data_IF_896150429225
#
_entry.id   IF_896150429225
#
_cell.length_a   1.000
_cell.length_b   1.000
_cell.length_c   1.000
_cell.angle_alpha   90.00
_cell.angle_beta   90.00
_cell.angle_gamma   90.00
#
_symmetry.space_group_name_H-M   'P 1'
#
loop_
_entity.id
_entity.type
_entity.pdbx_description
1 polymer ?
#
# COMPACT_ATOMS: atom_id res chain seq x y z
N UNK A 1 12.25 22.63 -8.19
CA UNK A 1 10.75 22.35 -7.74
C UNK A 1 10.91 21.21 -6.96
N UNK A 2 9.92 21.10 -5.48
CA UNK A 2 9.86 20.00 -4.90
C UNK A 2 9.37 19.00 -5.29
N UNK A 3 10.19 17.61 -4.57
CA UNK A 3 9.64 16.74 -5.09
C UNK A 3 8.40 16.02 -4.40
N UNK A 4 7.76 15.14 -5.04
CA UNK A 4 6.11 14.69 -4.43
C UNK A 4 6.26 12.86 -4.49
N UNK A 5 5.38 12.74 -3.76
CA UNK A 5 5.41 10.93 -3.35
C UNK A 5 3.54 10.98 -3.28
N UNK A 6 2.73 10.01 -4.24
CA UNK A 6 1.34 9.75 -3.79
C UNK A 6 1.50 8.34 -3.24
N UNK A 7 0.84 8.75 -2.15
CA UNK A 7 0.47 7.46 -1.09
C UNK A 7 -0.94 6.88 -1.19
N UNK A 8 -0.83 5.25 -1.20
CA UNK A 8 -2.13 4.79 -1.26
C UNK A 8 -2.30 4.02 -0.23
N UNK A 9 -3.84 4.28 1.15
CA UNK A 9 -3.29 3.77 1.70
C UNK A 9 -2.77 4.26 3.65
N UNK A 10 -2.84 5.32 3.01
CA UNK A 10 -1.87 6.66 3.47
C UNK A 10 -3.10 7.02 5.28
N UNK A 11 -3.97 6.64 5.44
CA UNK A 11 -4.83 6.83 6.83
C UNK A 11 -3.80 5.95 8.18
N UNK A 12 -2.91 4.95 7.84
CA UNK A 12 -2.97 4.29 8.34
C UNK A 12 -1.86 3.34 8.58
N UNK A 13 -1.04 2.69 9.47
CA UNK A 13 0.75 1.80 9.36
C UNK A 13 1.58 2.60 8.54
N UNK A 14 2.25 1.39 7.59
CA UNK A 14 2.99 2.35 6.72
C UNK A 14 2.66 3.04 6.08
N UNK A 15 1.52 3.16 5.27
CA UNK A 15 1.43 4.54 4.21
C UNK A 15 1.37 6.39 5.30
N UNK A 16 1.06 5.93 6.39
CA UNK A 16 0.36 6.91 7.26
C UNK A 16 2.03 7.16 7.88
N UNK A 17 3.11 6.16 8.30
CA UNK A 17 3.99 7.09 8.51
C UNK A 17 5.17 7.10 8.14
N UNK A 18 5.01 6.55 6.48
CA UNK A 18 5.66 7.28 5.05
C UNK A 18 5.49 8.80 5.01
N UNK A 19 4.04 9.15 5.13
CA UNK A 19 3.47 10.20 4.62
C UNK A 19 4.00 11.55 5.62
N UNK A 20 4.16 11.25 6.89
CA UNK A 20 4.85 11.97 7.64
C UNK A 20 6.17 12.25 7.39
N UNK A 21 6.93 11.30 7.27
CA UNK A 21 8.27 11.28 7.11
C UNK A 21 8.61 11.94 6.11
N UNK A 22 7.69 11.62 5.02
CA UNK A 22 7.99 12.48 3.80
C UNK A 22 8.17 13.73 3.51
N UNK A 23 6.92 14.27 4.48
CA UNK A 23 6.81 15.51 4.87
C UNK A 23 7.33 16.11 5.70
N UNK A 24 8.19 15.70 6.51
CA UNK A 24 9.28 16.31 7.47
C UNK A 24 10.62 16.82 6.60
N UNK A 25 10.74 15.61 5.40
CA UNK A 25 11.69 15.72 4.77
C UNK A 25 11.44 16.79 3.66
N UNK A 26 10.71 17.51 3.60
CA UNK A 26 9.87 18.93 2.59
C UNK A 26 9.52 18.42 0.87
N UNK A 27 8.62 17.18 1.40
CA UNK A 27 7.97 16.57 -0.33
C UNK A 27 6.68 17.08 0.21
N UNK A 28 6.40 17.37 -1.14
CA UNK A 28 4.28 17.76 -1.54
C UNK A 28 4.08 15.89 -1.16
N UNK A 29 3.27 15.44 -0.32
CA UNK A 29 2.60 14.75 0.18
C UNK A 29 1.24 14.30 -0.69
N UNK A 30 0.45 13.14 -1.52
CA UNK A 30 -0.26 12.88 -1.72
C UNK A 30 -0.98 12.31 -1.03
N UNK A 31 -2.10 12.01 -0.03
CA UNK A 31 -2.80 11.00 1.10
C UNK A 31 -4.04 10.72 0.60
N UNK A 32 -3.87 8.87 0.38
CA UNK A 32 -4.93 8.46 -0.62
C UNK A 32 -5.42 7.42 0.60
N UNK A 33 -6.60 6.95 0.65
CA UNK A 33 -7.47 6.20 0.92
C UNK A 33 -8.66 5.99 1.18
N UNK A 34 -9.44 5.04 1.68
CA UNK A 34 -11.14 5.08 1.43
C UNK A 34 -11.61 5.58 3.01
N UNK A 35 -10.66 5.64 4.12
CA UNK A 35 -10.73 5.80 5.52
C UNK A 35 -10.58 7.77 4.93
N UNK A 36 -11.59 8.35 4.79
CA UNK A 36 -11.23 10.05 4.49
C UNK A 36 -11.18 10.41 6.18
N UNK A 37 -11.74 10.33 6.75
CA UNK A 37 -11.15 10.70 8.52
C UNK A 37 -9.60 10.65 9.11
N UNK A 38 -9.51 9.65 8.82
CA UNK A 38 -8.21 9.26 9.05
C UNK A 38 -7.21 9.54 7.74
N UNK A 39 -7.45 10.19 6.61
CA UNK A 39 -6.59 11.27 6.17
C UNK A 39 -6.74 12.29 6.66
N UNK A 40 -7.78 13.21 6.85
CA UNK A 40 -7.72 14.11 7.82
C UNK A 40 -6.79 14.39 8.87
N UNK A 41 -6.79 13.06 10.04
CA UNK A 41 -5.91 13.39 10.85
C UNK A 41 -4.32 12.88 10.88
N UNK A 42 -4.02 13.01 9.28
CA UNK A 42 -2.85 12.60 8.60
C UNK A 42 -2.38 13.65 8.38
N UNK A 43 -2.94 14.22 7.85
CA UNK A 43 -3.25 15.74 7.31
C UNK A 43 -2.97 17.18 8.05
N UNK A 44 -3.51 16.74 9.16
CA UNK A 44 -3.76 17.73 10.57
C UNK A 44 -1.96 17.80 11.39
N UNK A 45 -1.31 16.15 11.05
CA UNK A 45 -0.34 15.49 11.59
C UNK A 45 0.70 16.95 10.82
N UNK A 46 0.54 16.66 9.48
CA UNK A 46 1.71 16.93 8.15
C UNK A 46 1.88 18.41 7.95
N UNK A 47 0.27 19.40 8.22
CA UNK A 47 -0.03 20.52 7.64
C UNK A 47 -0.26 20.73 6.69
N UNK A 48 -1.30 21.07 6.67
CA UNK A 48 -2.12 21.27 4.66
C UNK A 48 -1.42 22.03 3.80
N UNK A 49 -0.51 22.62 4.40
CA UNK A 49 0.63 23.45 3.16
C UNK A 49 1.78 22.82 2.55
N UNK A 50 1.82 21.19 3.05
CA UNK A 50 2.73 20.19 2.40
C UNK A 50 2.27 18.78 1.99
N UNK A 51 0.61 19.10 2.22
CA UNK A 51 -0.13 17.93 2.01
C UNK A 51 -1.31 18.06 0.69
N UNK A 52 -2.10 17.48 0.13
CA UNK A 52 -3.20 17.25 -0.24
C UNK A 52 -3.81 15.48 0.03
N UNK A 53 -5.27 15.55 0.45
CA UNK A 53 -5.42 14.29 0.43
C UNK A 53 -7.18 14.25 0.24
N UNK A 54 -7.37 13.02 -0.50
CA UNK A 54 -8.24 12.79 -0.73
C UNK A 54 -9.09 10.76 -0.69
N UNK A 55 -10.08 11.03 -0.70
CA UNK A 55 -11.29 9.67 -0.87
C UNK A 55 -10.24 8.97 -2.21
N UNK A 56 -10.18 7.54 -2.32
CA UNK A 56 -9.86 6.62 -2.72
C UNK A 56 -9.98 5.35 -2.64
N UNK A 57 -10.84 4.77 -3.26
CA UNK A 57 -11.27 3.53 -3.13
C UNK A 57 -10.26 2.75 -4.33
N UNK A 58 -9.10 1.96 -3.84
CA UNK A 58 -8.12 1.00 -5.40
C UNK A 58 -9.01 0.36 -6.00
N UNK A 59 -10.14 -0.37 -5.51
CA UNK A 59 -11.16 -1.45 -6.56
C UNK A 59 -11.54 -0.32 -7.70
N UNK A 60 -12.19 0.83 -7.30
CA UNK A 60 -12.54 1.74 -8.22
C UNK A 60 -11.70 2.38 -9.22
N UNK A 61 -11.60 2.00 -10.26
CA UNK A 61 -10.74 2.96 -11.81
C UNK A 61 -11.48 4.05 -11.78
N UNK A 62 -12.30 4.94 -11.37
CA UNK A 62 -12.80 6.26 -11.53
C UNK A 62 -12.29 6.90 -10.69
N UNK A 63 -12.18 6.62 -8.92
CA UNK A 63 -11.53 6.83 -8.29
C UNK A 63 -10.31 7.17 -8.66
N UNK A 64 -8.96 6.31 -9.18
CA UNK A 64 -8.07 6.59 -9.59
C UNK A 64 -8.01 7.93 -10.60
N UNK A 65 -8.65 7.56 -11.40
CA UNK A 65 -8.34 8.85 -12.55
C UNK A 65 -8.77 10.11 -12.07
N UNK A 66 -9.54 10.37 -11.20
CA UNK A 66 -9.59 11.75 -10.07
C UNK A 66 -8.70 11.81 -9.27
N UNK A 67 -8.18 11.03 -8.64
CA UNK A 67 -6.92 11.02 -7.68
C UNK A 67 -5.40 11.40 -8.43
N UNK A 68 -5.48 11.27 -9.66
CA UNK A 68 -4.29 11.37 -10.50
C UNK A 68 -4.15 12.75 -10.97
N UNK A 69 -5.79 13.18 -11.46
CA UNK A 69 -6.07 14.43 -12.02
C UNK A 69 -5.89 15.67 -10.29
N UNK A 70 -6.52 15.30 -9.75
CA UNK A 70 -6.14 16.29 -8.58
C UNK A 70 -4.68 16.46 -7.84
N UNK A 71 -4.26 15.31 -7.65
CA UNK A 71 -2.57 15.27 -7.26
C UNK A 71 -1.54 15.97 -8.40
N UNK A 72 -2.11 15.61 -9.59
CA UNK A 72 -1.16 16.43 -10.51
C UNK A 72 -1.56 17.60 -10.80
N UNK A 73 -2.70 18.18 -10.54
CA UNK A 73 -2.65 19.56 -9.50
C UNK A 73 -2.32 20.75 -8.98
N UNK A 74 -1.86 19.38 -7.90
CA UNK A 74 -1.29 20.01 -6.58
C UNK A 74 -0.11 20.29 -6.57
N UNK A 75 1.06 19.32 -7.56
CA UNK A 75 1.94 19.10 -7.85
C UNK A 75 3.16 19.77 -9.00
N UNK A 76 1.69 20.08 -9.97
CA UNK A 76 1.64 21.06 -11.08
C UNK A 76 2.36 19.59 -12.10
N UNK A 77 2.34 18.63 -12.22
CA UNK A 77 2.37 17.32 -12.94
C UNK A 77 3.50 16.53 -12.80
N UNK A 78 4.56 16.89 -11.62
CA UNK A 78 5.84 16.24 -11.14
C UNK A 78 5.32 14.94 -10.18
N UNK A 79 5.72 13.70 -10.11
CA UNK A 79 5.41 12.42 -9.67
C UNK A 79 6.71 11.68 -9.45
N UNK A 80 7.61 12.01 -8.18
CA UNK A 80 8.90 11.56 -8.14
C UNK A 80 8.76 10.00 -7.89
N UNK A 81 7.32 9.59 -6.84
CA UNK A 81 6.96 8.55 -6.12
C UNK A 81 5.65 8.25 -5.98
N UNK A 82 5.40 6.97 -6.95
CA UNK A 82 4.66 6.56 -6.49
C UNK A 82 4.20 5.32 -5.24
N UNK A 83 3.86 5.81 -4.46
CA UNK A 83 3.76 4.47 -3.89
C UNK A 83 2.70 3.54 -3.39
N UNK A 84 2.05 2.63 -4.20
CA UNK A 84 1.12 1.49 -4.23
C UNK A 84 1.41 1.04 -3.10
N UNK A 85 0.46 1.42 -2.15
CA UNK A 85 0.72 0.75 -0.16
C UNK A 85 -0.96 0.21 0.00
N UNK A 86 -1.79 0.46 -0.59
CA UNK A 86 -3.09 0.12 0.11
C UNK A 86 -3.21 -1.65 -0.37
N UNK A 87 -3.62 -2.01 0.95
CA UNK A 87 -3.96 -3.69 1.03
C UNK A 87 -4.48 -3.84 2.74
N UNK A 88 -5.32 -4.98 2.38
CA UNK A 88 -5.57 -5.71 3.39
C UNK A 88 -5.51 -6.84 3.63
N UNK A 89 -5.73 -7.50 5.02
CA UNK A 89 -5.59 -9.57 5.23
C UNK A 89 -6.80 -9.50 6.56
N UNK A 90 -6.94 -10.90 6.01
CA UNK A 90 -7.88 -11.16 6.71
C UNK A 90 -6.56 -12.29 7.49
N UNK A 91 -6.61 -12.34 8.46
CA UNK A 91 -5.65 -13.49 9.36
C UNK A 91 -6.71 -14.24 9.66
N UNK A 92 -6.13 -15.84 9.33
CA UNK A 92 -6.46 -17.18 10.05
C UNK A 92 -7.86 -17.84 9.64
N UNK A 93 -7.83 -18.52 9.08
CA UNK A 93 -8.83 -19.63 8.55
C UNK A 93 -8.32 -20.91 7.98
N UNK A 94 -8.55 -21.85 8.20
CA UNK A 94 -8.77 -23.28 7.09
C UNK A 94 -9.05 -22.59 6.22
N UNK A 95 -9.10 -22.84 4.77
CA UNK A 95 -9.47 -22.38 3.38
C UNK A 95 -10.40 -22.05 3.57
N UNK A 96 -11.34 -23.59 3.56
CA UNK A 96 -12.78 -24.03 3.70
C UNK A 96 -13.49 -23.13 4.75
N UNK A 97 -12.67 -22.04 5.66
CA UNK A 97 -13.62 -21.29 6.76
C UNK A 97 -13.87 -20.60 5.90
N UNK A 98 -13.16 -19.70 5.21
CA UNK A 98 -13.19 -18.17 4.99
C UNK A 98 -14.18 -17.93 3.66
N UNK A 99 -14.95 -17.27 3.98
CA UNK A 99 -16.56 -16.65 2.68
C UNK A 99 -15.89 -16.45 1.65
N UNK A 100 -16.31 -17.09 1.00
CA UNK A 100 -16.05 -16.91 -0.53
C UNK A 100 -15.54 -14.55 -0.79
N UNK A 101 -16.32 -14.25 -0.32
CA UNK A 101 -16.76 -12.26 -0.63
C UNK A 101 -15.58 -12.04 0.10
N UNK A 102 -14.89 -12.57 1.13
CA UNK A 102 -13.58 -11.80 1.57
C UNK A 102 -12.41 -12.59 0.92
N UNK A 103 -12.77 -13.17 0.48
CA UNK A 103 -11.44 -13.76 -0.59
C UNK A 103 -11.70 -13.16 -1.47
N UNK A 104 -12.72 -12.77 -2.56
CA UNK A 104 -12.70 -11.81 -3.39
C UNK A 104 -12.16 -10.20 -3.12
N UNK A 105 -12.53 -9.96 -2.04
CA UNK A 105 -12.11 -8.31 -1.12
C UNK A 105 -10.52 -8.33 -1.19
N UNK A 106 -9.74 -9.53 -0.78
CA UNK A 106 -8.99 -9.46 -0.68
C UNK A 106 -7.99 -9.46 -2.27
N UNK A 107 -8.23 -10.01 -3.02
CA UNK A 107 -8.07 -9.92 -4.34
C UNK A 107 -8.27 -8.64 -5.06
N UNK A 108 -9.53 -8.29 -4.74
CA UNK A 108 -9.93 -7.00 -5.21
C UNK A 108 -8.51 -6.40 -4.82
N UNK A 109 -9.16 -5.47 -3.47
CA UNK A 109 -8.00 -4.56 -2.92
C UNK A 109 -6.39 -4.93 -2.86
N UNK A 110 -6.12 -6.40 -2.93
CA UNK A 110 -4.46 -6.36 -2.90
C UNK A 110 -3.91 -6.33 -4.60
N UNK A 111 -4.75 -7.03 -5.25
CA UNK A 111 -4.51 -7.15 -6.43
C UNK A 111 -4.72 -6.50 -8.00
N UNK A 112 -5.95 -6.32 -7.62
CA UNK A 112 -7.19 -5.52 -8.76
C UNK A 112 -6.58 -4.07 -8.79
N UNK A 113 -6.59 -3.86 -6.73
CA UNK A 113 -6.37 -2.67 -7.12
C UNK A 113 -4.69 -2.11 -7.37
N UNK A 114 -3.81 -2.71 -7.08
CA UNK A 114 -2.35 -2.16 -7.88
C UNK A 114 -2.04 -2.62 -8.50
N UNK A 115 -3.04 -3.23 -9.74
CA UNK A 115 -3.13 -2.89 -11.18
C UNK A 115 -3.70 -2.15 -11.54
N UNK A 116 -4.68 -1.22 -10.85
CA UNK A 116 -5.29 -0.20 -11.22
C UNK A 116 -4.36 1.17 -11.26
N UNK A 117 -3.58 1.19 -10.05
CA UNK A 117 -2.73 2.31 -10.17
C UNK A 117 -1.75 2.00 -10.94
N UNK A 118 -1.24 0.91 -11.13
CA UNK A 118 -0.25 1.29 -12.13
C UNK A 118 -0.25 1.39 -13.46
N UNK A 119 -1.66 1.30 -14.22
CA UNK A 119 -1.99 1.28 -14.97
C UNK A 119 -2.59 2.91 -15.48
N UNK A 120 -3.51 3.49 -14.15
CA UNK A 120 -3.21 4.43 -14.21
C UNK A 120 -2.52 5.84 -14.11
N UNK A 121 -1.29 5.28 -13.38
CA UNK A 121 -0.54 6.39 -12.68
C UNK A 121 0.82 6.43 -13.83
N UNK A 122 0.59 5.34 -14.91
CA UNK A 122 2.22 5.19 -16.20
C UNK A 122 1.86 6.61 -16.73
N UNK A 123 0.89 7.38 -17.27
CA UNK A 123 1.15 8.15 -18.09
C UNK A 123 2.39 9.40 -17.75
N UNK A 124 1.77 9.37 -15.96
CA UNK A 124 2.18 10.80 -15.80
C UNK A 124 3.54 10.54 -15.11
N UNK A 125 3.93 9.12 -14.93
CA UNK A 125 5.17 8.41 -14.33
C UNK A 125 6.34 8.72 -15.79
N UNK A 126 5.92 8.50 -16.63
CA UNK A 126 6.82 8.70 -18.11
C UNK A 126 6.79 10.20 -17.74
N UNK A 127 6.42 11.18 -17.45
CA UNK A 127 6.53 12.21 -17.56
C UNK A 127 7.41 13.32 -16.49
N UNK A 128 7.47 11.97 -15.47
CA UNK A 128 8.37 12.41 -14.27
C UNK A 128 10.25 12.11 -14.74
N UNK A 129 10.97 12.61 -15.09
CA UNK A 129 12.37 11.76 -14.94
C UNK A 129 12.91 11.21 -14.09
N UNK A 130 13.50 9.99 -13.89
CA UNK A 130 13.94 9.02 -12.45
C UNK A 130 12.54 9.01 -11.36
N UNK A 131 11.43 9.21 -12.13
CA UNK A 131 10.07 8.42 -11.40
C UNK A 131 10.34 7.07 -10.72
N UNK A 132 9.62 6.74 -9.38
CA UNK A 132 9.81 5.58 -9.14
C UNK A 132 8.20 5.26 -8.70
N UNK A 133 7.68 3.55 -9.16
CA UNK A 133 6.63 3.11 -9.06
C UNK A 133 7.50 1.64 -7.55
N UNK A 134 6.76 1.83 -6.49
CA UNK A 134 7.09 1.37 -5.20
C UNK A 134 5.74 0.52 -4.74
N UNK A 135 5.39 -0.89 -4.93
CA UNK A 135 4.61 -1.44 -4.65
C UNK A 135 4.89 -2.07 -3.18
N UNK A 136 3.70 -2.44 -2.50
CA UNK A 136 3.76 -2.87 -1.15
C UNK A 136 3.68 -4.76 -1.24
N UNK A 137 4.78 -5.82 -0.98
CA UNK A 137 4.01 -6.87 -1.36
C UNK A 137 4.24 -7.30 -0.20
N UNK A 138 4.85 -8.40 0.56
CA UNK A 138 4.89 -9.10 1.66
C UNK A 138 6.10 -9.65 1.46
N UNK A 139 6.69 -10.47 3.04
CA UNK A 139 7.29 -11.53 3.23
C UNK A 139 6.34 -13.13 2.89
N UNK A 140 4.83 -12.94 2.91
CA UNK A 140 4.14 -14.06 2.35
C UNK A 140 3.51 -13.90 1.05
N UNK A 141 4.55 -13.17 0.06
CA UNK A 141 4.80 -13.08 -1.19
C UNK A 141 5.94 -13.49 -1.79
N UNK A 142 6.98 -14.04 -0.76
CA UNK A 142 7.88 -14.71 -1.19
C UNK A 142 8.13 -16.22 -1.08
N UNK A 143 7.36 -16.34 0.70
CA UNK A 143 7.09 -17.81 1.42
C UNK A 143 6.08 -17.98 1.27
N UNK A 144 5.52 -19.37 1.59
CA UNK A 144 3.74 -19.98 1.37
C UNK A 144 3.88 -20.23 3.11
N UNK A 145 2.57 -19.62 3.45
CA UNK A 145 2.20 -19.60 5.31
C UNK A 145 0.98 -20.29 5.49
N UNK A 146 0.43 -21.52 5.56
CA UNK A 146 -0.94 -21.81 5.76
C UNK A 146 -1.70 -21.04 6.38
N UNK A 147 -2.87 -20.77 6.40
CA UNK A 147 -4.02 -19.34 6.99
C UNK A 147 -4.14 -18.74 6.32
N UNK A 148 -3.27 -17.92 5.03
CA UNK A 148 -3.41 -16.96 4.84
C UNK A 148 -3.18 -17.49 2.94
N UNK A 149 -3.97 -18.17 2.77
CA UNK A 149 -3.29 -18.70 1.56
C UNK A 149 -4.08 -17.80 0.43
N UNK A 150 -5.08 -17.00 0.57
CA UNK A 150 -5.43 -16.18 -0.45
C UNK A 150 -4.57 -14.84 -0.41
N UNK A 151 -4.57 -14.34 0.61
CA UNK A 151 -3.36 -13.02 1.09
C UNK A 151 -2.08 -13.46 0.41
N UNK A 152 -1.66 -14.62 0.41
CA UNK A 152 -0.13 -15.24 0.29
C UNK A 152 -0.21 -14.72 -1.13
N UNK A 153 -1.09 -15.78 -1.86
CA UNK A 153 -1.42 -15.55 -3.22
C UNK A 153 -1.55 -14.38 -3.49
N UNK A 154 -2.12 -13.17 -2.84
CA UNK A 154 -2.04 -12.04 -3.88
C UNK A 154 -0.94 -11.19 -3.71
N UNK A 155 -0.12 -11.50 -2.84
CA UNK A 155 1.18 -10.84 -2.44
C UNK A 155 2.33 -11.05 -3.38
N UNK A 156 2.30 -12.25 -3.60
CA UNK A 156 3.08 -13.19 -5.17
C UNK A 156 2.48 -12.79 -6.40
N UNK A 157 1.35 -12.29 -6.61
CA UNK A 157 0.77 -12.07 -7.84
C UNK A 157 1.26 -10.70 -8.01
N UNK A 158 1.79 -10.12 -6.78
CA UNK A 158 2.03 -8.10 -6.50
C UNK A 158 4.04 -8.10 -7.44
N UNK A 159 4.17 -9.26 -6.54
CA UNK A 159 6.06 -9.82 -6.57
C UNK A 159 6.18 -10.00 -8.12
N UNK A 160 5.47 -10.72 -8.37
CA UNK A 160 5.91 -11.38 -9.82
C UNK A 160 5.51 -9.92 -10.78
N UNK A 161 4.10 -9.47 -10.84
CA UNK A 161 3.48 -8.18 -11.31
C UNK A 161 4.75 -6.90 -11.48
N UNK A 162 5.44 -6.65 -10.00
CA UNK A 162 6.40 -5.89 -10.12
C UNK A 162 7.96 -6.37 -10.41
N UNK A 163 7.87 -7.35 -10.83
CA UNK A 163 9.61 -7.76 -11.36
C UNK A 163 8.72 -7.48 -12.89
N UNK A 164 8.05 -8.04 -13.74
CA UNK A 164 7.40 -7.84 -14.83
C UNK A 164 7.79 -6.88 -15.74
N UNK A 165 7.42 -5.62 -14.61
CA UNK A 165 6.96 -3.62 -14.90
C UNK A 165 8.05 -3.21 -14.53
N UNK A 166 9.37 -3.71 -13.72
CA UNK A 166 10.57 -3.13 -13.89
C UNK A 166 11.33 -3.41 -15.01
N UNK A 167 11.06 -4.55 -15.62
CA UNK A 167 11.63 -4.73 -17.28
C UNK A 167 11.12 -4.08 -18.19
N UNK A 168 9.58 -3.78 -18.48
CA UNK A 168 8.78 -3.37 -19.55
C UNK A 168 8.91 -1.60 -18.86
N UNK A 169 9.43 -1.26 -17.87
CA UNK A 169 8.82 0.32 -17.79
C UNK A 169 10.34 0.72 -17.59
N UNK A 170 11.67 -0.05 -17.85
CA UNK A 170 12.93 0.64 -17.89
C UNK A 170 13.03 1.25 -19.10
N UNK A 171 12.23 0.83 -20.45
CA UNK A 171 12.30 1.55 -21.71
C UNK A 171 11.58 3.49 -21.53
N UNK A 172 11.16 3.77 -20.31
CA UNK A 172 10.48 5.23 -20.41
C UNK A 172 11.12 6.03 -19.12
N UNK A 173 12.19 4.93 -18.71
CA UNK A 173 13.10 5.42 -17.26
C UNK A 173 12.14 5.10 -16.14
N UNK A 174 11.19 4.47 -15.77
CA UNK A 174 10.53 4.56 -14.85
C UNK A 174 11.43 3.75 -13.68
N UNK A 175 11.39 3.81 -12.66
CA UNK A 175 12.30 2.42 -11.70
C UNK A 175 11.13 2.11 -11.19
N UNK A 176 11.13 0.38 -10.78
CA UNK A 176 10.13 -0.36 -10.19
C UNK A 176 10.44 -1.08 -9.31
N UNK A 177 10.27 -0.87 -7.98
CA UNK A 177 10.70 -1.65 -6.70
C UNK A 177 9.21 -3.09 -6.39
N UNK A 178 9.60 -2.94 -5.19
CA UNK A 178 9.01 -3.41 -3.89
C UNK A 178 9.27 -3.55 -2.70
N UNK A 179 8.32 -3.63 -1.87
CA UNK A 179 8.82 -3.89 -0.17
C UNK A 179 8.30 -4.86 -0.08
N UNK A 180 8.65 -5.86 0.95
CA UNK A 180 8.52 -7.26 1.23
C UNK A 180 8.57 -6.92 3.04
N UNK A 181 7.54 -6.37 3.83
CA UNK A 181 7.28 -6.24 5.08
C UNK A 181 7.25 -7.36 6.06
N UNK A 182 7.99 -7.99 6.87
CA UNK A 182 7.59 -9.05 7.91
C UNK A 182 6.59 -8.76 8.09
N UNK A 183 6.19 -9.33 9.90
CA UNK A 183 5.15 -8.78 10.56
C UNK A 183 5.87 -7.13 11.38
N UNK A 184 5.00 -5.85 10.48
CA UNK A 184 5.08 -4.67 11.15
C UNK A 184 4.21 -4.28 12.46
N UNK A 185 4.24 -3.62 12.72
CA UNK A 185 3.26 -2.84 13.96
C UNK A 185 2.00 -1.62 12.98
N UNK A 186 0.83 -2.63 12.85
CA UNK A 186 0.23 -1.72 11.93
C UNK A 186 -1.26 -2.00 12.00
N UNK A 187 -1.95 -1.50 11.95
CA UNK A 187 -3.78 -2.27 12.17
C UNK A 187 -3.80 -3.11 11.51
N UNK A 188 -3.22 -3.83 10.25
CA UNK A 188 -3.42 -4.76 9.61
C UNK A 188 -3.69 -6.20 10.55
N UNK A 189 -2.16 -6.32 11.40
CA UNK A 189 -2.53 -7.29 12.66
C UNK A 189 -3.29 -7.24 13.47
N UNK A 190 -4.55 -6.43 13.45
CA UNK A 190 -6.05 -6.08 13.93
C UNK A 190 -7.04 -6.52 13.72
N UNK A 191 -6.69 -7.02 12.32
CA UNK A 191 -7.63 -7.69 11.49
C UNK A 191 -8.40 -8.91 12.32
N UNK A 192 -9.60 -8.90 11.99
CA UNK A 192 -10.90 -9.94 12.77
C UNK A 192 -10.23 -11.02 12.12
N UNK A 193 -10.06 -12.26 13.12
CA UNK A 193 -10.49 -13.27 12.38
C UNK A 193 -11.52 -13.92 12.02
N UNK A 194 -12.00 -14.03 10.85
CA UNK A 194 -13.53 -14.77 9.84
C UNK A 194 -14.18 -15.71 10.70
N UNK A 195 -13.30 -16.48 11.28
CA UNK A 195 -13.93 -18.02 12.09
C UNK A 195 -14.24 -17.47 13.75
N UNK A 196 -15.69 -17.98 13.82
CA UNK A 196 -15.77 -18.07 15.32
C UNK A 196 -15.31 -19.00 15.82
N UNK A 197 -14.36 -19.30 17.01
CA UNK A 197 -13.71 -20.00 17.34
C UNK A 197 -12.51 -20.69 17.01
N UNK A 198 -11.50 -19.94 15.61
CA UNK A 198 -10.46 -20.36 15.68
C UNK A 198 -9.82 -18.97 16.48
N UNK A 199 -9.32 -19.05 17.70
CA UNK A 199 -8.10 -18.15 18.05
C UNK A 199 -6.95 -18.24 16.92
N UNK A 200 -7.22 -17.03 16.27
CA UNK A 200 -6.48 -16.89 15.05
C UNK A 200 -4.89 -17.27 15.11
N UNK A 201 -4.59 -17.81 15.05
CA UNK A 201 -2.67 -18.27 14.73
C UNK A 201 -2.21 -17.06 14.86
N UNK A 202 -2.40 -15.68 14.40
CA UNK A 202 -2.08 -14.34 14.63
C UNK A 202 -2.90 -13.28 15.29
N UNK A 203 -3.23 -14.41 16.11
CA UNK A 203 -3.52 -13.15 16.93
C UNK A 203 -2.96 -12.35 17.55
N UNK A 204 -2.69 -10.64 17.77
CA UNK A 204 -1.41 -10.21 18.25
C UNK A 204 -0.54 -10.52 19.63
N UNK A 205 -1.49 -11.39 20.26
CA UNK A 205 -0.72 -11.56 20.98
C UNK A 205 0.12 -13.13 20.96
N UNK A 206 -0.14 -14.09 20.02
CA UNK A 206 0.49 -15.46 19.52
C UNK A 206 1.51 -14.59 18.75
N UNK A 207 1.06 -13.92 17.97
CA UNK A 207 2.36 -13.05 16.91
C UNK A 207 3.64 -12.44 17.85
N UNK A 208 3.05 -11.62 19.13
CA UNK A 208 4.14 -11.21 19.79
C UNK A 208 4.86 -12.30 20.29
N UNK A 209 4.24 -13.47 20.86
CA UNK A 209 4.83 -14.77 21.27
C UNK A 209 5.59 -15.51 20.34
N UNK A 210 5.38 -15.52 19.09
CA UNK A 210 6.29 -16.87 18.10
C UNK A 210 6.95 -15.71 17.40
N UNK A 211 6.75 -14.69 16.85
CA UNK A 211 7.95 -13.74 15.69
C UNK A 211 8.21 -12.83 16.41
N UNK A 212 8.87 -12.00 16.20
CA UNK A 212 9.66 -10.75 16.20
C UNK A 212 8.11 -9.75 15.49
N UNK A 213 8.24 -8.72 15.73
CA UNK A 213 7.47 -7.66 15.15
C UNK A 213 8.43 -6.94 15.22
N UNK A 214 8.13 -5.62 14.25
CA UNK A 214 9.11 -4.82 13.77
C UNK A 214 7.93 -3.17 13.97
N UNK A 215 8.59 -2.29 14.29
CA UNK A 215 8.08 -1.02 14.46
C UNK A 215 8.27 -0.25 12.82
N UNK A 216 7.12 0.19 12.88
CA UNK A 216 6.44 0.63 11.32
C UNK A 216 8.26 2.08 10.33
N UNK A 217 8.91 2.11 11.40
CA UNK A 217 9.59 2.79 11.03
C UNK A 217 10.92 2.63 10.18
N UNK A 218 11.22 1.33 10.65
CA UNK A 218 12.02 -0.14 9.82
C UNK A 218 11.53 -0.18 8.89
N UNK A 219 10.66 0.42 8.46
CA UNK A 219 9.66 -0.23 6.96
C UNK A 219 10.03 0.99 6.03
N UNK A 220 9.71 2.23 7.02
CA UNK A 220 9.65 3.46 6.21
C UNK A 220 10.95 3.66 5.91
N UNK A 221 12.34 3.55 6.53
CA UNK A 221 13.48 3.65 6.32
C UNK A 221 14.07 2.58 4.84
N UNK A 222 13.08 1.67 4.04
CA UNK A 222 13.24 1.30 3.24
C UNK A 222 12.55 1.81 1.68
N UNK A 223 11.92 2.69 1.93
CA UNK A 223 10.89 3.23 1.22
C UNK A 223 12.27 4.34 0.63
N UNK A 224 13.30 4.92 1.60
CA UNK A 224 13.80 6.32 0.84
C UNK A 224 15.06 5.52 -0.10
#
# INVERSE_FOLDING_TARGET
>A
MTKSIFITGAASGIGKATAISFAENGWNVGLFDINQEGLKEVADIIGHNKCMYQKLDVTNIEDWIEAEKSFSQYTGGRWDLFFNNAGIANFAGAFEDIKIEEMNKIIDVNFKGVVNGCFTMLEILKSTKNSLLLNTSSVAGLITAPGISVYGATKHAVSSLTENLRIEFERYGIKVSEINPWFTETPILDAEAVTAGAKSQLDREFVNQKTKVYPVEKVVSSVW
#
